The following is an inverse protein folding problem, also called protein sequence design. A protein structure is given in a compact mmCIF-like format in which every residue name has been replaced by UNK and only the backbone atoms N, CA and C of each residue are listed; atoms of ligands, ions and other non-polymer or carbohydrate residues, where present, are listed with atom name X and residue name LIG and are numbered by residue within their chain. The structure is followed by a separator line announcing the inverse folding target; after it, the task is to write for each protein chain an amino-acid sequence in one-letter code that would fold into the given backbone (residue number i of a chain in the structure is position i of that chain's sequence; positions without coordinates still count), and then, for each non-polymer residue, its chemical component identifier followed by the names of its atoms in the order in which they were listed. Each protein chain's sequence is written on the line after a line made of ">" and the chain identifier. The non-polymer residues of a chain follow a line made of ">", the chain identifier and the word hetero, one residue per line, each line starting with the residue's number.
data_IF_913522193130
#
_entry.id   IF_913522193130
#
_cell.length_a   1.000
_cell.length_b   1.000
_cell.length_c   1.000
_cell.angle_alpha   90.00
_cell.angle_beta   90.00
_cell.angle_gamma   90.00
#
_symmetry.space_group_name_H-M   'P 1'
#
loop_
_entity.id
_entity.type
_entity.pdbx_description
1 polymer ?
#
# COMPACT_ATOMS: atom_id res chain seq x y z
N UNK A 1 43.96 -49.59 -18.11
CA UNK A 1 43.36 -49.25 -19.40
C UNK A 1 42.07 -48.61 -19.88
N UNK A 2 40.91 -50.21 -18.86
CA UNK A 2 39.71 -50.13 -19.53
C UNK A 2 39.27 -48.73 -18.22
N UNK A 3 39.63 -48.41 -17.20
CA UNK A 3 39.17 -47.05 -16.53
C UNK A 3 38.92 -45.48 -17.04
N UNK A 4 40.04 -45.59 -17.80
CA UNK A 4 40.40 -44.41 -18.88
C UNK A 4 39.07 -44.12 -19.89
N UNK A 5 39.61 -45.07 -20.30
CA UNK A 5 38.39 -44.92 -21.54
C UNK A 5 36.95 -44.86 -21.30
N UNK A 6 36.18 -45.27 -19.86
CA UNK A 6 35.07 -45.09 -19.42
C UNK A 6 34.73 -43.32 -19.19
N UNK A 7 36.38 -42.87 -18.26
CA UNK A 7 35.53 -41.78 -17.83
C UNK A 7 35.96 -40.58 -19.30
N UNK A 8 36.74 -40.91 -20.36
CA UNK A 8 36.84 -40.70 -21.36
C UNK A 8 35.33 -40.64 -22.02
N UNK A 9 34.51 -41.62 -22.20
CA UNK A 9 32.96 -41.58 -22.95
C UNK A 9 32.32 -41.34 -21.61
N UNK A 10 32.41 -41.11 -20.66
CA UNK A 10 31.40 -40.40 -19.45
C UNK A 10 31.43 -38.45 -20.30
N UNK A 11 32.78 -37.92 -20.21
CA UNK A 11 32.91 -37.15 -20.65
C UNK A 11 32.55 -36.28 -21.33
N UNK A 12 32.56 -37.16 -22.70
CA UNK A 12 31.60 -36.97 -24.36
C UNK A 12 30.61 -36.85 -24.09
N UNK A 13 29.62 -37.97 -23.40
CA UNK A 13 28.46 -38.33 -23.38
C UNK A 13 27.94 -36.80 -22.46
N UNK A 14 28.40 -36.28 -21.41
CA UNK A 14 28.43 -35.12 -20.73
C UNK A 14 28.66 -33.78 -21.51
N UNK A 15 29.51 -34.01 -22.27
CA UNK A 15 29.65 -32.61 -23.34
C UNK A 15 28.65 -32.62 -24.32
N UNK A 16 28.41 -33.28 -24.77
CA UNK A 16 26.97 -34.15 -26.17
C UNK A 16 25.52 -33.43 -25.26
N UNK A 17 25.79 -33.72 -23.96
CA UNK A 17 24.49 -33.51 -23.31
C UNK A 17 23.86 -31.55 -22.79
N UNK A 18 24.96 -30.94 -22.62
CA UNK A 18 25.54 -29.90 -22.54
C UNK A 18 24.97 -29.11 -24.11
N UNK A 19 25.61 -29.51 -25.46
CA UNK A 19 25.33 -28.78 -26.87
C UNK A 19 23.55 -28.40 -26.79
N UNK A 20 22.66 -30.14 -26.19
CA UNK A 20 21.32 -29.91 -26.69
C UNK A 20 20.79 -28.75 -25.53
N UNK A 21 20.97 -27.98 -24.60
CA UNK A 21 20.17 -27.14 -24.06
C UNK A 21 20.10 -25.72 -24.53
N UNK A 22 20.26 -25.80 -25.98
CA UNK A 22 20.16 -24.22 -26.72
C UNK A 22 18.76 -24.49 -27.83
N UNK A 23 17.92 -25.13 -27.21
CA UNK A 23 16.80 -25.22 -27.86
C UNK A 23 15.69 -24.56 -27.44
N UNK A 24 15.54 -24.09 -25.85
CA UNK A 24 14.99 -23.54 -25.21
C UNK A 24 14.14 -21.82 -25.85
N UNK A 25 15.42 -20.90 -26.26
CA UNK A 25 14.49 -19.88 -26.86
C UNK A 25 13.57 -19.71 -28.03
N UNK A 26 12.62 -19.46 -27.37
CA UNK A 26 11.46 -19.36 -27.74
C UNK A 26 11.29 -17.85 -28.60
N UNK A 27 11.39 -17.52 -29.80
CA UNK A 27 11.53 -16.02 -30.26
C UNK A 27 10.07 -15.53 -30.50
N UNK A 28 9.79 -14.43 -29.29
CA UNK A 28 8.36 -13.69 -29.50
C UNK A 28 8.14 -13.11 -31.00
N UNK A 29 6.67 -13.41 -31.53
CA UNK A 29 6.43 -12.89 -32.57
C UNK A 29 6.51 -11.33 -32.95
N UNK A 30 6.66 -10.58 -33.94
CA UNK A 30 7.01 -9.65 -33.57
C UNK A 30 5.61 -8.58 -33.61
N UNK A 31 4.33 -9.74 -33.91
CA UNK A 31 2.63 -9.28 -33.64
C UNK A 31 2.52 -9.21 -32.48
N UNK A 32 3.28 -10.03 -31.76
CA UNK A 32 2.88 -9.77 -30.46
C UNK A 32 3.59 -8.89 -29.47
N UNK A 33 4.91 -8.53 -29.59
CA UNK A 33 5.82 -7.83 -29.27
C UNK A 33 6.42 -6.70 -29.86
N UNK A 34 5.66 -5.61 -30.61
CA UNK A 34 6.22 -4.80 -31.74
C UNK A 34 7.12 -4.09 -31.07
N UNK A 35 8.32 -3.93 -31.99
CA UNK A 35 9.88 -3.48 -31.96
C UNK A 35 9.94 -2.02 -31.43
N UNK A 36 8.82 -1.53 -32.39
CA UNK A 36 8.70 -0.04 -31.37
C UNK A 36 7.91 0.24 -30.27
N UNK A 37 8.92 1.29 -29.72
CA UNK A 37 8.15 1.04 -28.38
C UNK A 37 6.93 1.98 -27.86
N UNK A 38 6.45 3.06 -29.08
CA UNK A 38 5.30 3.72 -28.52
C UNK A 38 3.84 2.46 -29.44
N UNK A 39 4.26 1.68 -30.58
CA UNK A 39 3.34 0.88 -30.80
C UNK A 39 3.04 -0.48 -29.34
N UNK A 40 4.01 -0.41 -28.68
CA UNK A 40 4.15 -1.47 -27.14
C UNK A 40 2.95 -0.68 -26.10
N UNK A 41 3.67 0.59 -26.29
CA UNK A 41 2.43 1.62 -25.17
C UNK A 41 1.60 1.32 -25.51
N UNK A 42 1.20 1.49 -26.79
CA UNK A 42 -0.51 2.03 -27.31
C UNK A 42 -0.83 0.08 -27.59
N UNK A 43 -0.65 -0.47 -27.60
CA UNK A 43 -1.38 -2.09 -27.71
C UNK A 43 -1.30 -2.32 -25.97
N UNK A 44 -0.29 -1.78 -25.10
CA UNK A 44 -0.16 -2.54 -23.83
C UNK A 44 -1.45 -1.56 -22.91
N UNK A 45 -1.83 -0.17 -23.32
CA UNK A 45 -2.95 0.68 -22.99
C UNK A 45 -3.93 0.31 -23.20
N UNK A 46 -4.43 -0.22 -24.53
CA UNK A 46 -5.51 -0.96 -24.76
C UNK A 46 -5.73 -2.17 -24.69
N UNK A 47 -4.92 -3.20 -24.16
CA UNK A 47 -5.13 -4.55 -23.49
C UNK A 47 -5.23 -4.28 -22.23
N UNK A 48 -5.10 -2.61 -21.26
CA UNK A 48 -5.23 -2.72 -20.04
C UNK A 48 -4.02 -3.31 -19.40
N UNK A 49 -3.17 -3.10 -19.99
CA UNK A 49 -1.57 -3.71 -19.40
C UNK A 49 -0.47 -2.74 -19.38
N UNK A 50 -1.45 -1.41 -18.05
CA UNK A 50 -0.12 -0.73 -17.62
C UNK A 50 0.54 -1.27 -16.55
N UNK A 51 1.68 -0.11 -16.36
CA UNK A 51 2.49 -0.68 -15.47
C UNK A 51 2.04 -1.02 -13.95
N UNK A 52 2.03 -2.28 -13.62
CA UNK A 52 1.16 -2.69 -12.36
C UNK A 52 2.34 -2.93 -11.07
N UNK A 53 2.83 -1.69 -10.48
CA UNK A 53 3.32 -2.30 -8.92
C UNK A 53 2.71 -3.48 -8.49
N UNK A 54 3.78 -4.23 -8.21
CA UNK A 54 3.21 -5.13 -7.05
C UNK A 54 2.41 -6.39 -7.94
N UNK A 55 2.98 -7.66 -8.22
CA UNK A 55 2.57 -8.92 -8.48
C UNK A 55 1.67 -9.45 -7.81
N UNK A 56 0.00 -8.86 -8.09
CA UNK A 56 -1.07 -9.56 -7.50
C UNK A 56 -2.06 -8.92 -8.33
N UNK A 57 -3.04 -10.35 -9.08
CA UNK A 57 -4.22 -10.18 -9.80
C UNK A 57 -4.81 -9.39 -9.33
N UNK A 58 -5.21 -8.46 -9.52
CA UNK A 58 -6.79 -7.47 -9.10
C UNK A 58 -6.35 -6.78 -10.21
N UNK A 59 -8.35 -7.24 -10.53
CA UNK A 59 -8.89 -6.32 -12.30
C UNK A 59 -9.27 -5.12 -11.36
N UNK A 60 -9.01 -4.15 -12.08
CA UNK A 60 -9.29 -2.45 -11.62
C UNK A 60 -8.32 -1.96 -11.47
N UNK A 61 -7.96 -0.20 -12.19
CA UNK A 61 -6.78 0.11 -11.18
C UNK A 61 -7.72 0.79 -10.33
N UNK A 62 -7.61 0.03 -8.94
CA UNK A 62 -7.82 0.75 -7.67
C UNK A 62 -6.67 2.03 -7.17
N UNK A 63 -6.51 2.51 -7.24
CA UNK A 63 -5.25 2.94 -6.22
C UNK A 63 -5.11 2.59 -4.90
N UNK A 64 -4.45 1.18 -5.12
CA UNK A 64 -4.05 0.31 -4.07
C UNK A 64 -3.34 1.21 -2.68
N UNK A 65 -3.06 2.34 -3.02
CA UNK A 65 -2.10 3.00 -1.99
C UNK A 65 -2.83 3.43 -0.35
N UNK A 66 -4.06 4.15 -0.45
CA UNK A 66 -4.75 4.32 0.50
C UNK A 66 -5.31 3.44 0.78
N UNK A 67 -5.88 2.32 0.43
CA UNK A 67 -6.77 1.15 0.43
C UNK A 67 -6.26 0.17 1.41
N UNK A 68 -5.13 -0.55 1.15
CA UNK A 68 -4.82 -1.72 1.48
C UNK A 68 -4.14 -1.01 3.16
N UNK A 69 -3.87 0.00 3.72
CA UNK A 69 -3.48 -0.10 4.83
C UNK A 69 -4.78 0.24 5.73
N UNK A 70 -5.16 -0.74 7.08
CA UNK A 70 -5.99 -0.06 7.57
C UNK A 70 -5.92 0.71 9.15
N UNK A 71 -4.42 1.02 8.89
CA UNK A 71 -4.43 2.13 9.68
C UNK A 71 -4.45 3.17 9.37
N UNK A 72 -3.86 3.39 8.35
CA UNK A 72 -4.14 4.67 7.78
C UNK A 72 -5.29 5.03 7.16
N UNK A 73 -6.26 4.24 6.67
CA UNK A 73 -7.73 4.12 6.26
C UNK A 73 -8.51 4.91 7.68
N UNK A 74 -8.10 4.08 8.76
CA UNK A 74 -8.42 4.48 10.07
C UNK A 74 -8.44 5.59 10.27
N UNK A 75 -7.18 6.47 10.19
CA UNK A 75 -6.75 7.72 10.41
C UNK A 75 -7.72 8.58 9.93
N UNK A 76 -7.69 8.28 8.13
CA UNK A 76 -8.40 9.13 7.53
C UNK A 76 -10.14 8.87 7.81
N UNK A 77 -10.52 8.03 8.30
CA UNK A 77 -11.76 8.16 8.72
C UNK A 77 -12.39 9.14 10.02
N UNK A 78 -10.92 8.79 11.32
CA UNK A 78 -11.27 9.45 12.53
C UNK A 78 -11.23 10.67 12.67
N UNK A 79 -10.42 11.53 11.09
CA UNK A 79 -10.16 12.76 11.26
C UNK A 79 -11.01 13.49 10.17
N UNK A 80 -11.77 12.90 9.61
CA UNK A 80 -12.75 13.04 8.14
C UNK A 80 -13.99 14.34 8.91
N UNK A 81 -13.90 14.98 10.28
CA UNK A 81 -14.23 16.16 11.04
C UNK A 81 -13.72 17.38 10.40
N UNK A 82 -12.42 16.98 10.33
CA UNK A 82 -11.30 18.13 10.09
C UNK A 82 -11.12 18.44 8.36
N UNK A 83 -10.81 19.42 7.51
CA UNK A 83 -9.72 19.71 6.59
C UNK A 83 -8.55 19.51 6.57
N UNK A 84 -8.12 18.50 5.69
CA UNK A 84 -6.69 17.90 5.64
C UNK A 84 -5.68 18.53 4.60
N UNK A 85 -4.56 19.66 5.62
CA UNK A 85 -3.45 20.01 4.88
C UNK A 85 -2.70 19.60 3.96
N UNK A 86 -2.35 18.12 4.57
CA UNK A 86 -1.60 17.46 3.99
C UNK A 86 -1.72 15.85 4.43
N UNK A 87 -1.42 14.75 3.23
CA UNK A 87 -2.07 13.59 3.53
C UNK A 87 -0.76 12.61 2.76
N UNK A 88 0.16 12.32 3.50
CA UNK A 88 1.31 12.04 2.86
C UNK A 88 1.07 10.26 2.70
N UNK A 89 0.83 9.60 2.45
CA UNK A 89 0.99 8.20 2.45
C UNK A 89 2.32 7.81 2.51
N UNK A 90 3.04 7.79 1.53
CA UNK A 90 4.92 7.35 1.81
C UNK A 90 5.54 7.96 2.38
N UNK A 91 5.08 9.58 3.05
CA UNK A 91 5.70 9.91 3.66
C UNK A 91 5.57 9.88 5.30
N UNK A 92 4.50 8.43 5.32
CA UNK A 92 3.47 8.24 6.31
C UNK A 92 3.13 9.64 7.77
N UNK A 93 2.90 10.49 7.11
CA UNK A 93 2.31 11.49 7.34
C UNK A 93 0.57 11.98 7.27
N UNK A 94 0.02 12.65 8.06
CA UNK A 94 -1.89 13.06 7.96
C UNK A 94 -1.30 14.57 9.04
N UNK A 95 -1.90 15.56 8.19
CA UNK A 95 -1.95 16.69 8.81
C UNK A 95 -2.82 17.66 8.37
N UNK A 96 -3.92 18.09 9.31
CA UNK A 96 -4.96 18.92 9.52
C UNK A 96 -4.82 20.10 9.10
N UNK A 97 -5.77 21.34 8.42
CA UNK A 97 -5.73 22.40 8.51
C UNK A 97 -5.85 22.71 10.11
N UNK A 98 -5.59 24.41 9.85
CA UNK A 98 -5.95 24.78 11.67
C UNK A 98 -7.64 24.66 12.06
N UNK A 99 -7.83 24.50 13.08
CA UNK A 99 -9.67 24.75 13.12
C UNK A 99 -9.67 24.75 14.84
N UNK A 100 -10.66 25.94 15.03
CA UNK A 100 -11.13 26.16 16.00
C UNK A 100 -12.20 24.98 16.87
N UNK A 101 -11.47 24.93 18.36
CA UNK A 101 -12.25 24.54 19.10
C UNK A 101 -13.78 24.92 19.71
N UNK A 102 -15.36 24.27 19.61
CA UNK A 102 -16.30 24.94 19.81
C UNK A 102 -15.93 25.57 21.41
N UNK A 103 -15.18 25.61 22.16
CA UNK A 103 -15.13 26.01 23.89
C UNK A 103 -14.06 27.07 23.37
N UNK A 104 -14.11 27.88 22.10
CA UNK A 104 -13.49 28.95 22.61
C UNK A 104 -14.44 30.57 23.15
N UNK A 105 -14.32 30.85 24.53
CA UNK A 105 -14.97 31.79 24.70
C UNK A 105 -14.42 33.17 24.25
N UNK A 106 -15.19 33.95 23.90
CA UNK A 106 -14.80 35.20 22.87
C UNK A 106 -13.37 36.05 22.90
N UNK A 107 -12.44 35.74 24.20
CA UNK A 107 -11.83 36.58 24.25
C UNK A 107 -10.14 35.63 24.03
N UNK A 108 -10.07 34.78 23.61
CA UNK A 108 -9.01 34.18 23.39
C UNK A 108 -9.61 33.34 21.88
N UNK A 109 -8.88 33.46 20.73
CA UNK A 109 -8.61 32.98 19.31
C UNK A 109 -7.76 31.93 19.48
N UNK A 110 -8.24 30.59 19.35
CA UNK A 110 -7.48 29.31 19.68
C UNK A 110 -7.51 28.15 18.80
N UNK A 111 -6.99 27.82 18.13
CA UNK A 111 -6.97 27.20 16.99
C UNK A 111 -6.33 25.82 17.15
N UNK A 112 -6.58 24.58 16.85
CA UNK A 112 -5.92 23.53 17.02
C UNK A 112 -5.49 22.86 15.75
N UNK A 113 -4.34 22.17 15.90
CA UNK A 113 -3.78 21.71 14.45
C UNK A 113 -3.25 20.12 14.89
N UNK A 114 -3.83 19.10 14.01
CA UNK A 114 -3.43 17.67 14.39
C UNK A 114 -2.44 16.89 13.30
N UNK A 115 -1.41 16.68 13.84
CA UNK A 115 -0.39 15.69 12.97
C UNK A 115 -0.10 14.08 13.23
N UNK A 116 -0.76 13.38 12.26
CA UNK A 116 -0.24 12.15 12.89
C UNK A 116 0.54 11.75 12.24
N UNK A 117 1.19 10.70 12.18
CA UNK A 117 2.58 10.34 11.99
C UNK A 117 3.01 8.82 11.94
N UNK A 118 3.18 8.05 10.92
CA UNK A 118 3.51 6.54 10.82
C UNK A 118 4.45 5.60 11.33
N UNK A 119 4.65 5.31 11.87
CA UNK A 119 5.92 4.73 12.15
C UNK A 119 5.99 3.22 11.85
N UNK A 120 4.84 2.60 11.63
CA UNK A 120 4.82 1.27 11.08
C UNK A 120 3.60 0.78 10.53
N UNK A 121 3.48 0.15 9.57
CA UNK A 121 1.59 -0.29 9.08
C UNK A 121 0.88 -1.54 9.83
N UNK A 122 1.73 -1.72 11.28
CA UNK A 122 1.24 -2.29 11.84
C UNK A 122 -0.06 -2.06 13.22
N UNK A 123 -1.11 -2.69 13.62
CA UNK A 123 -2.15 -1.79 14.12
C UNK A 123 -1.67 -2.10 15.66
N UNK A 124 -0.89 -1.04 16.43
CA UNK A 124 -0.24 -1.20 17.33
C UNK A 124 0.22 0.24 17.81
N UNK A 125 -0.25 0.07 19.21
CA UNK A 125 0.23 1.98 19.75
C UNK A 125 1.07 2.27 19.58
N UNK A 126 2.15 1.65 18.99
CA UNK A 126 3.60 2.42 18.64
C UNK A 126 3.56 2.79 17.58
N UNK A 127 2.79 2.02 16.58
CA UNK A 127 3.04 2.53 15.21
C UNK A 127 2.52 3.60 14.91
N UNK A 128 1.75 4.67 15.41
CA UNK A 128 1.03 5.88 15.20
C UNK A 128 1.55 6.80 16.11
N UNK A 129 1.64 8.29 15.63
CA UNK A 129 2.09 9.32 17.07
C UNK A 129 1.46 10.03 16.57
N UNK A 130 0.60 10.67 17.13
CA UNK A 130 -0.55 11.83 17.00
C UNK A 130 0.43 13.35 17.94
N UNK A 131 0.40 14.16 17.29
CA UNK A 131 1.06 15.62 18.19
C UNK A 131 -0.25 16.39 17.55
N UNK A 132 -0.46 17.63 18.64
CA UNK A 132 -1.63 18.13 18.46
C UNK A 132 -0.84 19.72 18.97
N UNK A 133 -1.15 20.74 18.11
CA UNK A 133 -0.29 21.90 18.03
C UNK A 133 -1.42 22.98 18.50
N UNK A 134 -1.69 23.59 18.93
CA UNK A 134 -2.11 24.79 19.94
C UNK A 134 -1.85 26.01 19.07
N UNK A 135 -2.53 26.94 18.41
CA UNK A 135 -2.40 28.50 18.23
C UNK A 135 -2.91 28.99 18.44
N UNK A 136 -2.55 30.58 19.19
CA UNK A 136 -3.36 31.34 20.20
C UNK A 136 -2.94 33.03 19.87
N UNK A 137 -3.83 33.92 19.56
CA UNK A 137 -3.53 34.80 18.88
C UNK A 137 -3.82 35.94 20.05
N UNK A 138 -3.53 36.91 20.02
CA UNK A 138 -3.69 37.88 20.99
C UNK A 138 -2.80 39.38 20.58
N UNK A 139 -4.23 40.33 19.98
CA UNK A 139 -4.10 41.24 19.44
C UNK A 139 -2.86 41.53 18.11
N UNK A 140 -3.16 40.72 17.39
CA UNK A 140 -2.25 39.96 16.11
C UNK A 140 -1.06 39.43 16.24
N UNK A 141 -0.82 39.21 17.48
CA UNK A 141 0.52 38.47 17.77
C UNK A 141 0.12 36.65 18.00
N UNK A 142 0.42 35.88 17.23
CA UNK A 142 0.22 34.48 17.25
C UNK A 142 1.52 34.11 18.05
N UNK A 143 0.71 32.69 18.70
CA UNK A 143 1.94 31.45 19.48
C UNK A 143 1.29 30.46 19.27
N UNK A 144 2.21 29.69 18.53
CA UNK A 144 1.98 28.27 18.48
C UNK A 144 3.25 27.33 19.31
N UNK A 145 2.39 26.51 20.15
CA UNK A 145 3.28 25.54 20.63
C UNK A 145 2.44 24.12 20.83
N UNK A 146 3.56 23.38 20.86
CA UNK A 146 2.77 21.57 21.16
C UNK A 146 2.08 21.51 22.37
N UNK A 147 0.78 20.96 22.60
CA UNK A 147 0.53 20.71 24.11
C UNK A 147 0.36 18.97 24.35
N UNK A 148 0.17 18.66 24.82
CA UNK A 148 -0.25 17.80 25.48
C UNK A 148 -1.55 17.20 26.06
N UNK A 149 -2.22 16.69 25.22
CA UNK A 149 -4.07 16.83 25.76
C UNK A 149 -4.35 15.35 25.87
N UNK A 150 -5.39 15.45 26.52
CA UNK A 150 -5.97 13.60 26.33
C UNK A 150 -6.49 13.52 25.09
N UNK A 151 -6.66 14.11 24.26
CA UNK A 151 -7.64 14.25 22.87
C UNK A 151 -6.49 13.38 21.77
N UNK A 152 -5.15 13.51 22.11
CA UNK A 152 -3.90 12.63 21.65
C UNK A 152 -3.80 11.09 21.66
N UNK A 153 -4.39 10.94 22.96
CA UNK A 153 -4.46 9.26 23.18
C UNK A 153 -6.15 8.67 23.02
N UNK A 154 -7.21 9.72 23.02
CA UNK A 154 -8.20 9.38 22.12
C UNK A 154 -8.39 9.18 21.05
N UNK A 155 -7.58 9.79 20.01
CA UNK A 155 -7.23 10.00 19.00
C UNK A 155 -6.67 9.04 18.54
N UNK A 156 -5.81 8.36 18.98
CA UNK A 156 -4.94 7.69 18.84
C UNK A 156 -5.55 6.23 18.91
N UNK A 157 -6.54 6.29 19.86
CA UNK A 157 -7.31 5.20 20.56
C UNK A 157 -8.46 4.93 19.53
N UNK A 158 -8.64 6.15 18.54
CA UNK A 158 -10.05 5.50 18.08
C UNK A 158 -9.68 5.32 16.87
N UNK A 159 -8.37 5.82 16.20
CA UNK A 159 -7.76 5.13 15.18
C UNK A 159 -7.12 3.69 14.96
N UNK A 160 -6.79 3.66 16.38
CA UNK A 160 -6.44 1.79 16.13
C UNK A 160 -7.75 1.12 16.05
N UNK A 161 -8.69 1.45 16.99
CA UNK A 161 -10.16 0.81 16.99
C UNK A 161 -10.54 0.73 15.43
N UNK A 162 -10.77 2.07 14.64
CA UNK A 162 -11.14 2.02 13.52
C UNK A 162 -10.21 1.14 12.39
N UNK A 163 -8.60 1.03 12.85
CA UNK A 163 -8.22 0.13 11.78
C UNK A 163 -8.32 -1.32 12.11
N UNK A 164 -8.55 -1.65 13.28
CA UNK A 164 -8.97 -3.01 13.73
C UNK A 164 -9.59 -3.58 12.96
N UNK A 165 -11.25 -2.62 13.01
CA UNK A 165 -12.43 -3.41 12.55
C UNK A 165 -11.90 -3.15 10.54
N UNK A 166 -11.37 -2.45 9.75
CA UNK A 166 -11.17 -2.58 8.74
C UNK A 166 -10.00 -3.55 8.17
N UNK A 167 -9.17 -4.43 9.30
CA UNK A 167 -9.05 -5.25 8.90
C UNK A 167 -9.56 -6.15 8.93
N UNK A 168 -10.08 -6.38 9.79
CA UNK A 168 -11.34 -7.74 10.16
C UNK A 168 -12.44 -7.59 8.98
N UNK A 169 -12.81 -6.64 8.38
CA UNK A 169 -13.57 -6.67 7.25
C UNK A 169 -12.96 -7.26 6.03
N UNK A 170 -11.60 -6.87 5.85
CA UNK A 170 -10.89 -7.26 4.85
C UNK A 170 -10.69 -8.45 4.64
N UNK A 171 -10.19 -8.96 6.17
CA UNK A 171 -9.85 -10.24 6.16
C UNK A 171 -11.38 -11.08 5.86
N UNK A 172 -12.54 -11.25 6.06
CA UNK A 172 -13.37 -11.54 5.92
C UNK A 172 -13.44 -11.61 4.47
N UNK A 173 -13.48 -10.51 3.43
CA UNK A 173 -13.86 -10.39 2.06
C UNK A 173 -12.42 -10.67 1.54
N UNK A 174 -11.42 -11.37 1.88
CA UNK A 174 -10.59 -12.23 1.34
C UNK A 174 -10.89 -13.76 1.74
N UNK A 175 -11.47 -14.10 2.29
CA UNK A 175 -12.39 -15.23 3.06
C UNK A 175 -12.87 -15.94 1.89
N UNK A 176 -14.48 -14.81 1.69
CA UNK A 176 -15.25 -15.52 0.98
C UNK A 176 -14.56 -15.04 -0.48
N UNK A 177 -13.64 -14.20 -1.04
CA UNK A 177 -13.03 -14.53 -2.33
C UNK A 177 -12.44 -15.36 -2.43
N UNK A 178 -11.53 -16.07 -1.71
CA UNK A 178 -10.68 -17.47 -1.47
C UNK A 178 -12.13 -18.80 -1.60
N UNK A 179 -13.18 -18.75 -1.21
CA UNK A 179 -14.73 -19.70 -1.46
C UNK A 179 -14.86 -19.68 -2.51
N UNK A 180 -15.07 -18.78 -2.89
CA UNK A 180 -15.48 -18.67 -4.38
C UNK A 180 -15.13 -19.25 -5.49
N UNK A 181 -13.07 -18.67 -5.08
CA UNK A 181 -12.72 -19.72 -6.43
C UNK A 181 -12.53 -20.72 -6.14
N UNK A 182 -12.47 -21.77 -4.80
CA UNK A 182 -12.52 -22.91 -4.80
C UNK A 182 -13.56 -23.67 -5.59
N UNK A 183 -14.84 -22.71 -5.13
CA UNK A 183 -15.87 -23.94 -5.53
C UNK A 183 -15.85 -23.62 -7.03
N UNK A 184 -15.06 -23.00 -7.89
CA UNK A 184 -15.09 -23.16 -8.96
C UNK A 184 -14.07 -23.90 -10.08
N UNK A 185 -12.85 -24.31 -9.10
CA UNK A 185 -12.45 -24.82 -9.65
C UNK A 185 -12.61 -26.54 -9.61
N UNK A 186 -13.76 -27.05 -8.36
CA UNK A 186 -13.98 -28.26 -8.27
C UNK A 186 -15.44 -28.69 -9.39
N UNK A 187 -15.87 -27.32 -10.45
CA UNK A 187 -17.08 -27.71 -11.28
C UNK A 187 -16.22 -27.71 -12.84
N UNK A 188 -15.31 -27.78 -12.97
CA UNK A 188 -14.89 -27.71 -14.30
C UNK A 188 -14.29 -29.01 -14.42
N UNK A 189 -14.24 -30.22 -13.40
CA UNK A 189 -13.89 -31.48 -14.15
C UNK A 189 -15.22 -32.23 -14.09
N UNK A 190 -15.81 -32.47 -15.39
CA UNK A 190 -16.99 -33.23 -15.30
C UNK A 190 -17.43 -33.35 -17.01
#
# INVERSE_FOLDING_TARGET
>A
MKTNLFKLAALIFFTLFLMNSCGFYKRSDIKDNPVNVDERVKKNIQEGRGFRFGRGTTRGGDFDFASSNPLWRGAVDVLDFVPLTNASYSGGIIITEWFSSENNTESTNRELKITVRFMSNEIRADALKVLIFEKSCIQNNCKTKKIKSKLEGELKLAILKKAALFEKDDFKKFKETKGKNRGKNLGNTR
#
